data_IF_800251207768
#
_entry.id   IF_800251207768
#
_cell.length_a   1.000
_cell.length_b   1.000
_cell.length_c   1.000
_cell.angle_alpha   90.00
_cell.angle_beta   90.00
_cell.angle_gamma   90.00
#
_symmetry.space_group_name_H-M   'P 1'
#
loop_
_entity.id
_entity.type
_entity.pdbx_description
1 polymer ?
#
# COMPACT_ATOMS: atom_id res chain seq x y z
N UNK A 1 1.14 5.33 -12.34
CA UNK A 1 0.93 5.63 -11.07
C UNK A 1 1.02 5.03 -9.95
N UNK A 2 1.84 5.54 -9.09
CA UNK A 2 2.30 4.94 -7.76
C UNK A 2 1.22 6.03 -6.64
N UNK A 3 0.08 5.15 -5.92
CA UNK A 3 0.35 5.84 -4.71
C UNK A 3 0.81 5.09 -3.12
N UNK A 4 1.31 6.29 -2.22
CA UNK A 4 1.75 5.75 -0.80
C UNK A 4 0.85 7.34 -0.47
N UNK A 5 -0.18 6.50 0.47
CA UNK A 5 -0.84 7.32 1.48
C UNK A 5 -1.75 6.44 2.37
N UNK A 6 -2.16 7.63 3.27
CA UNK A 6 -3.39 6.83 4.29
C UNK A 6 -2.25 6.97 5.38
N UNK A 7 -1.23 6.25 5.99
CA UNK A 7 -0.42 6.46 7.02
C UNK A 7 -0.86 7.38 8.31
N UNK A 8 -0.85 8.41 7.85
CA UNK A 8 -1.41 9.50 8.81
C UNK A 8 -2.65 9.45 9.01
N UNK A 9 -3.51 8.88 8.18
CA UNK A 9 -5.20 9.13 8.49
C UNK A 9 -4.98 7.40 9.59
N UNK A 10 -4.37 6.73 9.16
CA UNK A 10 -4.32 5.09 10.40
C UNK A 10 -3.87 5.69 11.37
N UNK A 11 -3.00 6.59 11.96
CA UNK A 11 -2.10 7.43 13.27
C UNK A 11 -3.45 8.21 14.07
N UNK A 12 -4.42 8.39 13.02
CA UNK A 12 -5.65 9.43 13.69
C UNK A 12 -6.59 8.27 14.16
N UNK A 13 -7.00 8.66 15.71
CA UNK A 13 -8.16 8.04 16.24
C UNK A 13 -9.28 8.32 15.61
N UNK A 14 -9.75 9.29 14.50
CA UNK A 14 -11.13 9.29 14.40
C UNK A 14 -10.68 8.82 12.61
N UNK A 15 -9.81 7.75 12.30
CA UNK A 15 -9.91 7.20 11.42
C UNK A 15 -11.16 6.63 10.16
N UNK A 16 -11.77 6.97 9.52
CA UNK A 16 -12.84 6.82 8.79
C UNK A 16 -12.21 6.22 7.49
N UNK A 17 -12.73 4.85 7.68
CA UNK A 17 -12.22 3.98 6.42
C UNK A 17 -13.74 4.18 5.27
N UNK A 18 -14.62 4.45 5.36
CA UNK A 18 -15.27 4.74 4.41
C UNK A 18 -14.99 6.46 3.93
N UNK A 19 -14.55 7.20 4.17
CA UNK A 19 -14.32 8.34 3.67
C UNK A 19 -12.67 8.40 3.18
N UNK A 20 -12.40 7.51 3.53
CA UNK A 20 -10.56 7.44 3.20
C UNK A 20 -10.82 6.80 1.66
N UNK A 21 -11.36 5.39 1.74
CA UNK A 21 -12.16 4.62 0.56
C UNK A 21 -12.38 6.04 -0.44
N UNK A 22 -13.18 6.85 -0.73
CA UNK A 22 -14.23 7.71 -1.20
C UNK A 22 -13.67 8.70 -1.96
N UNK A 23 -12.54 9.43 -0.59
CA UNK A 23 -11.59 10.31 -1.08
C UNK A 23 -10.36 10.00 -1.81
N UNK A 24 -9.68 8.44 -1.78
CA UNK A 24 -8.84 7.94 -2.57
C UNK A 24 -9.30 7.41 -4.15
N UNK A 25 -10.55 6.84 -4.32
CA UNK A 25 -11.71 6.77 -4.97
C UNK A 25 -11.38 7.86 -6.15
N UNK A 26 -12.22 9.08 -5.46
CA UNK A 26 -12.05 10.13 -6.16
C UNK A 26 -10.56 10.82 -7.06
N UNK A 27 -9.65 10.77 -6.19
CA UNK A 27 -8.76 10.83 -6.95
C UNK A 27 -7.73 10.32 -7.66
N UNK A 28 -7.75 8.41 -8.00
CA UNK A 28 -7.52 7.79 -8.82
C UNK A 28 -8.30 7.22 -9.64
N UNK A 29 -10.01 7.51 -9.87
CA UNK A 29 -10.97 6.85 -10.67
C UNK A 29 -10.59 8.14 -12.18
N UNK A 30 -10.15 9.44 -12.16
CA UNK A 30 -10.01 10.31 -13.22
C UNK A 30 -8.90 9.88 -14.32
N UNK A 31 -7.97 9.41 -13.41
CA UNK A 31 -6.35 9.23 -13.72
C UNK A 31 -6.59 7.87 -14.44
N UNK A 32 -6.87 6.48 -13.69
CA UNK A 32 -7.41 5.92 -14.41
C UNK A 32 -8.49 5.93 -15.90
N UNK A 33 -9.26 6.61 -15.55
CA UNK A 33 -10.12 6.76 -16.65
C UNK A 33 -9.39 7.37 -17.77
N UNK A 34 -8.30 7.87 -17.95
CA UNK A 34 -7.46 8.09 -19.04
C UNK A 34 -6.19 7.29 -18.97
N UNK A 35 -6.47 6.08 -18.55
CA UNK A 35 -5.48 5.14 -18.62
C UNK A 35 -3.84 4.72 -18.34
N UNK A 36 -4.17 5.75 -17.14
CA UNK A 36 -3.17 5.41 -16.28
C UNK A 36 -3.39 4.17 -14.86
N UNK A 37 -2.01 3.31 -14.97
CA UNK A 37 -1.94 2.12 -14.49
C UNK A 37 -2.22 2.43 -13.41
N UNK A 38 -2.84 2.11 -12.28
CA UNK A 38 -2.84 2.73 -10.85
C UNK A 38 -2.13 1.38 -10.23
N UNK A 39 -0.79 1.57 -9.56
CA UNK A 39 -0.28 0.83 -8.34
C UNK A 39 -0.16 1.47 -7.00
N UNK A 40 -0.97 1.26 -6.30
CA UNK A 40 -0.65 1.38 -4.78
C UNK A 40 0.46 0.59 -3.57
N UNK A 41 0.61 1.59 -2.55
CA UNK A 41 1.31 0.58 -1.66
C UNK A 41 1.27 1.01 -0.50
N UNK A 42 0.99 -0.89 -0.54
CA UNK A 42 0.55 -1.18 0.73
C UNK A 42 1.61 -0.43 2.08
N UNK A 43 1.63 -0.29 3.02
CA UNK A 43 2.62 0.42 4.11
C UNK A 43 2.82 -0.70 5.00
N UNK A 44 4.39 -0.63 5.47
CA UNK A 44 4.54 -1.22 6.63
C UNK A 44 3.71 -1.17 8.18
N UNK A 45 3.87 -2.19 8.52
CA UNK A 45 3.42 -1.95 9.94
C UNK A 45 3.91 -1.67 11.20
N UNK A 46 3.88 -0.38 10.68
CA UNK A 46 4.35 0.34 12.51
C UNK A 46 3.66 0.03 13.43
N UNK A 47 2.66 -0.48 13.53
CA UNK A 47 1.54 -0.44 14.90
C UNK A 47 2.21 -2.10 15.47
N UNK A 48 2.38 -2.90 15.04
CA UNK A 48 3.50 -4.19 15.11
C UNK A 48 4.99 -4.19 15.34
N UNK A 49 5.06 -3.18 15.19
CA UNK A 49 6.64 -2.61 15.02
C UNK A 49 7.67 -2.85 16.00
N UNK A 50 6.57 -2.87 17.48
CA UNK A 50 7.19 -1.95 18.91
C UNK A 50 7.52 -0.65 18.71
N UNK A 51 7.60 0.18 18.01
CA UNK A 51 7.16 1.40 18.36
C UNK A 51 6.79 2.22 19.02
N UNK A 52 5.37 1.65 18.88
CA UNK A 52 3.74 2.37 18.94
C UNK A 52 3.70 2.01 20.47
N UNK A 53 3.85 2.61 21.65
CA UNK A 53 3.46 2.25 23.11
C UNK A 53 2.14 1.90 23.53
N UNK A 54 2.18 0.56 24.17
CA UNK A 54 0.95 0.45 24.52
C UNK A 54 -0.01 1.58 25.43
N UNK A 55 -0.91 1.59 25.64
CA UNK A 55 -2.02 0.46 25.16
C UNK A 55 -3.06 0.94 23.65
N UNK A 56 -2.09 1.97 22.62
CA UNK A 56 -2.35 2.30 21.23
C UNK A 56 -1.86 0.79 20.34
N UNK A 57 -0.69 0.38 20.34
CA UNK A 57 -0.53 -0.37 19.60
C UNK A 57 -1.69 -1.10 18.55
N UNK A 58 -2.52 -2.24 19.52
CA UNK A 58 -3.37 -2.63 18.80
C UNK A 58 -4.57 -1.54 18.12
N UNK A 59 -5.52 -0.80 18.60
CA UNK A 59 -5.74 -0.31 17.89
C UNK A 59 -5.47 0.85 16.34
N UNK A 60 -4.01 1.00 16.63
CA UNK A 60 -3.34 1.11 15.59
C UNK A 60 -3.11 0.26 14.60
N UNK A 61 -2.70 -0.74 14.54
CA UNK A 61 -2.62 -2.46 13.64
C UNK A 61 -3.96 -2.46 13.22
N UNK A 62 -5.17 -2.52 14.11
CA UNK A 62 -6.58 -2.51 13.49
C UNK A 62 -6.48 -1.54 12.15
N UNK A 63 -6.36 -0.39 12.30
CA UNK A 63 -6.56 0.86 11.41
C UNK A 63 -5.41 0.47 9.96
N UNK A 64 -4.17 0.40 10.18
CA UNK A 64 -3.78 -0.29 9.01
C UNK A 64 -3.60 -1.68 8.40
N UNK A 65 -4.21 -2.26 8.67
CA UNK A 65 -4.76 -3.75 8.13
C UNK A 65 -6.13 -2.88 7.75
N UNK A 66 -7.05 -2.23 8.01
CA UNK A 66 -8.53 -1.19 7.55
C UNK A 66 -7.66 -0.78 6.27
N UNK A 67 -6.70 0.06 6.36
CA UNK A 67 -6.10 0.96 5.46
C UNK A 67 -5.76 0.12 3.82
N UNK A 68 -5.09 -1.17 4.40
CA UNK A 68 -4.52 -1.94 3.79
C UNK A 68 -4.81 -2.34 2.72
N UNK A 69 -6.06 -3.57 3.20
CA UNK A 69 -7.64 -3.81 2.83
C UNK A 69 -8.58 -2.84 1.80
N UNK A 70 -7.91 -1.72 2.35
CA UNK A 70 -8.96 -0.24 1.33
C UNK A 70 -8.24 0.01 0.38
N UNK A 71 -7.14 -0.05 0.46
CA UNK A 71 -5.99 0.42 -0.61
C UNK A 71 -6.22 -0.89 -2.18
N UNK A 72 -5.82 -1.96 -1.67
CA UNK A 72 -6.06 -3.10 -2.23
C UNK A 72 -7.54 -3.78 -3.07
N UNK A 73 -8.43 -3.01 -2.39
CA UNK A 73 -9.75 -2.84 -2.85
C UNK A 73 -10.00 -2.15 -4.00
N UNK A 74 -9.58 -0.57 -3.54
CA UNK A 74 -9.61 0.44 -4.67
C UNK A 74 -9.01 -0.07 -5.72
N UNK A 75 -7.62 -0.83 -6.08
CA UNK A 75 -7.00 -1.00 -6.63
C UNK A 75 -7.42 -2.20 -7.38
N UNK A 76 -8.00 -3.16 -7.05
CA UNK A 76 -8.91 -4.12 -7.91
C UNK A 76 -10.34 -3.56 -8.53
N UNK A 77 -10.41 -2.53 -8.03
CA UNK A 77 -12.23 -2.13 -8.78
C UNK A 77 -11.33 -1.07 -10.32
N UNK A 78 -10.22 -0.84 -9.74
CA UNK A 78 -9.64 0.17 -10.80
C UNK A 78 -9.04 -0.43 -11.90
N UNK A 79 -8.67 -1.81 -12.18
CA UNK A 79 -7.24 -2.79 -12.64
C UNK A 79 -5.99 -2.29 -12.45
N UNK A 80 -6.18 -1.73 -11.25
CA UNK A 80 -5.20 -1.38 -10.64
C UNK A 80 -4.12 -2.58 -9.83
N UNK A 81 -3.05 -2.38 -9.09
CA UNK A 81 -1.84 -3.66 -8.65
C UNK A 81 -1.62 -3.21 -7.15
N UNK A 82 -1.88 -3.45 -6.87
CA UNK A 82 -1.99 -2.94 -4.98
C UNK A 82 -0.09 -4.02 -4.69
N UNK A 83 0.89 -2.79 -4.18
CA UNK A 83 2.17 -4.34 -3.54
C UNK A 83 1.69 -3.88 -2.65
N UNK A 84 1.78 -5.71 -2.17
CA UNK A 84 1.52 -5.89 -0.62
C UNK A 84 3.19 -6.27 0.06
N UNK A 85 3.31 -4.29 0.80
CA UNK A 85 4.47 -4.79 2.15
C UNK A 85 3.73 -5.12 3.24
N UNK A 86 2.47 -4.99 3.24
CA UNK A 86 1.87 -5.01 4.53
C UNK A 86 1.65 -6.31 5.01
N UNK A 87 1.92 -7.39 4.05
CA UNK A 87 1.87 -8.93 4.64
C UNK A 87 3.51 -9.42 4.24
N UNK A 88 4.30 -8.43 4.36
CA UNK A 88 5.30 -8.64 3.95
C UNK A 88 6.66 -9.13 5.49
N UNK A 89 7.34 -10.50 4.84
CA UNK A 89 7.88 -10.66 6.62
C UNK A 89 8.89 -10.13 7.53
N UNK A 90 8.92 -8.89 6.70
CA UNK A 90 9.87 -7.57 7.27
C UNK A 90 8.69 -6.76 7.93
N UNK A 91 7.77 -6.63 7.85
CA UNK A 91 6.70 -5.75 7.97
C UNK A 91 6.41 -5.19 9.05
N UNK A 92 7.05 -5.60 10.36
CA UNK A 92 6.99 -5.16 11.53
C UNK A 92 8.10 -4.86 12.03
N UNK A 93 9.38 -5.00 11.30
CA UNK A 93 10.61 -4.85 11.56
C UNK A 93 11.04 -3.67 12.10
N UNK A 94 11.66 -3.05 13.23
CA UNK A 94 11.60 -1.56 14.01
C UNK A 94 12.67 -1.34 13.45
N UNK A 95 13.80 -1.67 13.00
CA UNK A 95 14.84 -1.28 12.41
C UNK A 95 14.40 -0.99 10.53
N UNK A 96 13.76 -1.03 10.67
CA UNK A 96 13.32 -0.50 8.90
C UNK A 96 12.58 0.81 9.00
N UNK A 97 12.33 1.65 9.87
CA UNK A 97 11.79 2.83 10.60
C UNK A 97 12.84 3.86 11.00
N UNK A 98 12.71 5.38 10.44
CA UNK A 98 13.59 6.03 10.98
C UNK A 98 13.58 6.75 12.54
N UNK A 99 15.02 7.28 13.19
CA UNK A 99 15.16 7.83 14.18
C UNK A 99 13.73 8.09 15.33
N UNK A 100 13.31 8.98 14.31
CA UNK A 100 11.47 9.68 14.69
C UNK A 100 10.61 8.98 14.61
N UNK A 101 10.92 7.24 14.48
CA UNK A 101 9.87 6.01 14.63
C UNK A 101 8.40 6.26 13.76
N UNK A 102 8.24 7.10 12.83
CA UNK A 102 7.38 6.93 12.25
C UNK A 102 7.90 6.89 10.74
N UNK A 103 8.60 7.68 9.88
CA UNK A 103 9.08 7.32 8.56
C UNK A 103 10.30 5.92 8.19
N UNK A 104 10.03 5.36 7.30
CA UNK A 104 10.63 4.44 7.00
C UNK A 104 12.20 5.31 6.90
N UNK A 105 13.34 4.38 6.93
CA UNK A 105 14.57 4.85 6.74
C UNK A 105 15.06 4.02 5.64
N UNK A 106 16.25 4.13 5.40
CA UNK A 106 16.98 3.42 3.62
C UNK A 106 16.85 2.32 3.76
N UNK A 107 16.70 1.36 4.53
CA UNK A 107 16.18 0.15 4.62
C UNK A 107 14.95 -0.46 4.19
N UNK A 108 13.62 0.70 4.91
CA UNK A 108 12.74 0.09 4.95
C UNK A 108 12.50 1.03 3.06
N UNK A 109 12.31 2.24 2.77
CA UNK A 109 12.39 2.64 1.10
C UNK A 109 12.71 1.94 0.27
N UNK A 110 14.20 1.31 0.65
CA UNK A 110 14.50 0.24 -0.47
C UNK A 110 13.72 -1.11 -0.43
N UNK A 111 13.52 -1.93 0.59
CA UNK A 111 12.67 -3.12 1.15
C UNK A 111 11.14 -2.64 0.00
N UNK A 112 10.55 -1.44 0.28
CA UNK A 112 9.28 -1.15 -0.33
C UNK A 112 9.42 -0.76 -1.76
N UNK A 113 10.53 -0.36 -2.46
CA UNK A 113 10.99 -0.06 -3.57
C UNK A 113 11.22 -1.56 -4.75
N UNK A 114 11.68 -2.35 -3.45
CA UNK A 114 12.69 -3.50 -4.20
C UNK A 114 10.99 -4.71 -4.58
N UNK A 115 9.70 -4.17 -3.70
CA UNK A 115 8.80 -4.93 -4.37
C UNK A 115 7.29 -4.15 -4.75
N UNK A 116 7.47 -2.84 -5.21
CA UNK A 116 6.89 -1.87 -6.47
C UNK A 116 7.84 -2.66 -7.47
N UNK A 117 9.31 -3.10 -7.71
CA UNK A 117 9.78 -3.51 -9.11
C UNK A 117 9.60 -4.63 -9.38
N UNK A 118 9.56 -5.44 -8.22
CA UNK A 118 8.57 -7.23 -8.38
C UNK A 118 7.42 -6.75 -8.89
N UNK A 119 6.65 -6.10 -8.24
CA UNK A 119 5.06 -6.03 -8.58
C UNK A 119 5.01 -5.37 -10.05
N UNK A 120 5.46 -4.58 -10.59
CA UNK A 120 6.03 -3.75 -11.84
C UNK A 120 6.06 -5.20 -12.95
N UNK A 121 7.14 -5.71 -13.14
CA UNK A 121 7.44 -6.74 -13.41
C UNK A 121 6.46 -7.69 -14.01
N UNK A 122 6.19 -8.37 -12.77
CA UNK A 122 4.85 -9.00 -12.34
C UNK A 122 3.87 -8.73 -14.11
N UNK A 123 3.82 -7.42 -14.20
CA UNK A 123 2.65 -7.08 -14.69
C UNK A 123 3.04 -6.55 -16.38
N UNK A 124 4.12 -6.61 -16.37
CA UNK A 124 5.42 -6.40 -17.47
C UNK A 124 4.61 -7.93 -18.22
N UNK A 125 5.64 -8.92 -17.65
CA UNK A 125 4.93 -10.13 -17.94
C UNK A 125 3.90 -10.79 -18.31
N UNK A 126 3.01 -10.29 -17.94
CA UNK A 126 1.43 -10.73 -17.85
C UNK A 126 1.03 -10.01 -19.43
N UNK A 127 1.32 -8.74 -19.45
CA UNK A 127 0.93 -7.60 -20.27
C UNK A 127 1.43 -8.61 -21.74
N UNK A 128 2.70 -9.22 -21.47
CA UNK A 128 3.43 -9.55 -23.01
C UNK A 128 2.88 -11.11 -23.38
N UNK A 129 2.13 -11.68 -22.21
CA UNK A 129 1.82 -13.63 -22.52
C UNK A 129 0.56 -12.97 -22.78
N UNK A 130 -0.48 -12.24 -22.85
CA UNK A 130 -2.18 -11.70 -23.11
C UNK A 130 -1.67 -11.31 -24.47
N UNK A 131 -0.89 -10.33 -25.22
CA UNK A 131 -0.51 -9.68 -26.08
C UNK A 131 -0.16 -11.22 -27.16
N UNK A 132 0.38 -12.29 -26.65
CA UNK A 132 1.10 -13.02 -27.56
C UNK A 132 0.13 -14.63 -27.95
N UNK A 133 -0.91 -14.30 -26.99
CA UNK A 133 -2.45 -15.28 -27.02
C UNK A 133 -2.38 -15.02 -28.68
N UNK A 134 -3.14 -16.33 -29.56
CA UNK A 134 -3.96 -16.27 -30.91
C UNK A 134 -5.25 -15.73 -30.68
N UNK A 135 -5.35 -15.09 -31.45
CA UNK A 135 -7.03 -14.55 -31.82
C UNK A 135 -7.60 -15.47 -32.14
N UNK A 136 -8.78 -16.20 -30.78
CA UNK A 136 -9.62 -16.81 -31.48
C UNK A 136 -11.00 -16.44 -32.64
#
# INVERSE_FOLDING_TARGET
MIVSAGGNDALRRSFDDERFGADLTSIVGPLVAQGVQLVPIGLFDLARSGLVPDPYAGPVAERFDRLDALTGRVAAEHGGVHVGNHAHPLVADPGIFAGDRIPCNARGHATAAANLARTLSSLLTRSEAQDTAPLE
#
